data_IF_912403256584
#
_entry.id   IF_912403256584
#
_cell.length_a   1.000
_cell.length_b   1.000
_cell.length_c   1.000
_cell.angle_alpha   90.00
_cell.angle_beta   90.00
_cell.angle_gamma   90.00
#
_symmetry.space_group_name_H-M   'P 1'
#
loop_
_entity.id
_entity.type
_entity.pdbx_description
1 polymer ?
#
# COMPACT_ATOMS: atom_id res chain seq x y z
N UNK A 1 -11.74 -4.95 -2.28
CA UNK A 1 -10.16 -4.58 -1.85
C UNK A 1 -9.61 -3.98 -2.72
N UNK A 2 -9.25 -2.82 -2.91
CA UNK A 2 -7.91 -2.59 -3.96
C UNK A 2 -6.54 -2.95 -3.41
N UNK A 3 -6.19 -4.07 -3.70
CA UNK A 3 -4.72 -4.79 -3.43
C UNK A 3 -3.69 -4.45 -4.59
N UNK A 4 -2.70 -3.59 -3.87
CA UNK A 4 -2.14 -3.22 -4.70
C UNK A 4 -0.60 -4.16 -4.90
N UNK A 5 -1.09 -4.70 -5.70
CA UNK A 5 0.61 -5.89 -6.21
C UNK A 5 1.46 -5.12 -6.99
N UNK A 6 2.30 -4.63 -6.63
CA UNK A 6 3.91 -4.06 -7.62
C UNK A 6 4.61 -5.43 -7.95
N UNK A 7 4.19 -5.77 -9.20
CA UNK A 7 5.27 -6.40 -9.57
C UNK A 7 6.15 -5.71 -10.03
N UNK A 8 7.89 -6.40 -9.89
CA UNK A 8 8.58 -5.52 -10.37
C UNK A 8 9.47 -6.20 -11.94
N UNK A 9 8.75 -6.62 -12.28
CA UNK A 9 9.28 -7.33 -14.38
C UNK A 9 8.50 -6.28 -15.00
N UNK A 10 7.60 -5.50 -15.05
CA UNK A 10 7.14 -4.77 -16.18
C UNK A 10 7.64 -3.88 -16.45
N UNK A 11 8.21 -3.08 -18.02
CA UNK A 11 8.65 -1.95 -18.14
C UNK A 11 7.61 -0.85 -18.51
N UNK A 12 8.61 -0.34 -17.17
CA UNK A 12 7.42 1.07 -16.62
C UNK A 12 7.10 2.27 -17.69
N UNK A 13 5.68 2.48 -17.77
CA UNK A 13 5.73 3.45 -18.49
C UNK A 13 6.24 4.77 -18.49
N UNK A 14 6.66 5.02 -19.40
CA UNK A 14 7.27 6.28 -19.58
C UNK A 14 6.09 7.94 -19.50
N UNK A 15 6.67 8.01 -18.13
CA UNK A 15 5.95 9.41 -18.02
C UNK A 15 6.65 10.69 -18.47
N UNK A 16 5.15 11.35 -19.41
CA UNK A 16 6.06 13.09 -19.92
C UNK A 16 5.80 13.97 -18.81
N UNK A 17 6.49 14.90 -19.07
CA UNK A 17 6.66 16.26 -17.95
C UNK A 17 5.24 16.81 -17.46
N UNK A 18 3.96 16.67 -18.48
CA UNK A 18 2.77 16.69 -18.28
C UNK A 18 1.66 15.76 -18.04
N UNK A 19 2.01 14.22 -17.50
CA UNK A 19 1.39 13.32 -16.60
C UNK A 19 2.49 13.43 -15.43
N UNK A 20 3.76 14.02 -14.85
CA UNK A 20 4.21 14.00 -13.69
C UNK A 20 3.03 15.17 -13.07
N UNK A 21 3.65 16.10 -13.49
CA UNK A 21 2.20 17.61 -13.48
C UNK A 21 0.98 17.13 -12.88
N UNK A 22 0.47 16.44 -13.57
CA UNK A 22 -1.01 16.18 -13.38
C UNK A 22 -1.06 15.25 -12.23
N UNK A 23 -0.42 13.98 -12.22
CA UNK A 23 0.02 12.94 -10.79
C UNK A 23 0.47 13.99 -9.84
N UNK A 24 1.22 15.02 -9.51
CA UNK A 24 1.38 16.21 -8.31
C UNK A 24 0.12 16.77 -8.12
N UNK A 25 -0.40 17.18 -9.17
CA UNK A 25 -1.92 17.82 -8.87
C UNK A 25 -2.68 16.85 -7.87
N UNK A 26 -3.18 15.69 -8.84
CA UNK A 26 -3.76 14.54 -8.30
C UNK A 26 -3.57 14.11 -6.42
N UNK A 27 -1.86 13.91 -6.02
CA UNK A 27 -1.69 13.72 -4.95
C UNK A 27 -1.39 14.62 -3.71
N UNK A 28 -2.18 15.80 -4.28
CA UNK A 28 -2.19 17.10 -3.30
C UNK A 28 -3.81 17.06 -3.26
N UNK A 29 -4.60 16.78 -3.34
CA UNK A 29 -5.77 16.95 -3.58
C UNK A 29 -6.33 15.67 -4.95
N UNK A 30 -6.87 14.28 -4.54
CA UNK A 30 -7.43 13.16 -5.38
C UNK A 30 -8.90 13.71 -6.31
N UNK A 31 -9.74 14.41 -5.34
CA UNK A 31 -10.57 14.89 -5.62
C UNK A 31 -10.72 16.36 -6.52
N UNK A 32 -9.90 16.81 -6.98
CA UNK A 32 -9.60 18.32 -7.57
C UNK A 32 -9.80 18.18 -9.27
N UNK A 33 -10.88 18.98 -9.48
CA UNK A 33 -11.04 18.71 -10.76
C UNK A 33 -10.50 19.17 -11.94
N UNK A 34 -10.57 18.23 -12.91
CA UNK A 34 -9.86 18.27 -14.19
C UNK A 34 -9.65 19.74 -14.76
N UNK A 35 -10.64 20.28 -14.97
CA UNK A 35 -10.59 21.64 -14.90
C UNK A 35 -10.14 23.03 -14.44
N UNK A 36 -10.06 23.10 -13.21
CA UNK A 36 -8.77 23.51 -12.65
C UNK A 36 -7.86 23.28 -12.47
N UNK A 37 -7.20 21.85 -13.31
CA UNK A 37 -5.49 21.39 -13.34
C UNK A 37 -5.57 21.64 -14.74
N UNK A 38 -6.10 21.37 -15.57
CA UNK A 38 -5.97 22.16 -16.89
C UNK A 38 -5.91 23.47 -16.71
N UNK A 39 -6.73 24.91 -15.84
CA UNK A 39 -6.09 25.90 -15.64
C UNK A 39 -4.60 26.50 -15.36
N UNK A 40 -4.34 25.60 -14.70
CA UNK A 40 -3.05 25.32 -13.31
C UNK A 40 -1.87 25.12 -14.78
N UNK A 41 -2.04 24.25 -15.44
CA UNK A 41 -1.00 23.64 -16.54
C UNK A 41 -1.08 23.85 -17.93
N UNK A 42 -2.29 25.27 -17.98
CA UNK A 42 -2.42 25.69 -19.17
C UNK A 42 -2.49 24.67 -20.48
N UNK A 43 -3.29 23.87 -20.15
CA UNK A 43 -3.66 22.26 -20.67
C UNK A 43 -5.56 22.41 -20.92
N UNK A 44 -6.09 22.09 -21.87
CA UNK A 44 -7.09 21.82 -22.10
C UNK A 44 -7.86 20.80 -20.94
N UNK A 45 -9.21 21.10 -20.67
CA UNK A 45 -9.89 20.13 -19.63
C UNK A 45 -9.77 18.29 -20.05
N UNK A 46 -10.36 18.56 -21.09
CA UNK A 46 -10.38 17.36 -22.22
C UNK A 46 -9.09 16.49 -21.94
N UNK A 47 -7.52 16.99 -22.11
CA UNK A 47 -6.35 16.78 -22.04
C UNK A 47 -6.00 16.26 -20.79
N UNK A 48 -6.46 17.12 -19.73
CA UNK A 48 -6.13 16.26 -18.66
C UNK A 48 -7.08 15.19 -17.86
N UNK A 49 -8.26 14.86 -18.50
CA UNK A 49 -8.94 13.91 -18.33
C UNK A 49 -8.58 12.53 -19.26
N UNK A 50 -8.24 12.86 -20.15
CA UNK A 50 -7.37 12.14 -21.46
C UNK A 50 -6.54 11.19 -20.42
N UNK A 51 -5.21 11.62 -19.97
CA UNK A 51 -4.33 11.86 -19.46
C UNK A 51 -4.83 11.48 -18.41
N UNK A 52 -5.20 11.98 -17.30
CA UNK A 52 -5.57 11.31 -15.96
C UNK A 52 -6.01 9.85 -15.66
N UNK A 53 -7.20 9.54 -16.71
CA UNK A 53 -7.69 8.30 -17.06
C UNK A 53 -6.61 7.29 -17.39
N UNK A 54 -5.74 7.84 -18.42
CA UNK A 54 -5.08 6.41 -18.90
C UNK A 54 -4.04 6.16 -17.35
N UNK A 55 -3.19 7.09 -16.71
CA UNK A 55 -2.63 6.72 -15.87
C UNK A 55 -3.09 6.46 -14.24
N UNK A 56 -4.74 6.13 -14.26
CA UNK A 56 -5.41 5.55 -13.87
C UNK A 56 -6.06 3.86 -14.02
N UNK A 57 -6.30 3.78 -15.04
CA UNK A 57 -6.55 2.78 -16.05
C UNK A 57 -4.76 1.73 -16.44
N UNK A 58 -3.76 2.06 -16.48
CA UNK A 58 -2.71 1.87 -16.34
C UNK A 58 -1.62 1.49 -15.19
N UNK A 59 -2.63 1.98 -13.71
CA UNK A 59 -2.55 1.44 -12.07
C UNK A 59 -1.00 2.58 -11.84
N UNK A 60 -1.01 3.85 -12.95
CA UNK A 60 0.37 4.42 -12.13
C UNK A 60 -0.32 5.43 -11.06
N UNK A 61 -1.48 5.75 -10.88
CA UNK A 61 -2.12 6.65 -10.34
C UNK A 61 -3.70 5.62 -9.71
N UNK A 62 -3.50 5.96 -8.16
CA UNK A 62 -4.50 5.27 -7.81
C UNK A 62 -5.66 6.64 -7.04
N UNK A 63 -6.70 6.35 -6.69
CA UNK A 63 -7.42 7.58 -5.76
C UNK A 63 -7.88 6.68 -5.40
N UNK A 64 -7.81 7.16 -3.69
CA UNK A 64 -8.67 6.25 -2.75
C UNK A 64 -8.86 7.15 -1.70
N UNK A 65 -9.89 6.56 -0.39
CA UNK A 65 -9.87 7.44 0.97
C UNK A 65 -9.33 6.63 1.57
N UNK A 66 -8.19 7.42 2.34
CA UNK A 66 -7.27 6.90 3.19
C UNK A 66 -8.02 7.16 4.55
N UNK A 67 -8.43 5.79 5.32
CA UNK A 67 -8.71 6.25 7.22
C UNK A 67 -7.69 6.25 8.23
N UNK A 68 -7.65 7.08 9.11
CA UNK A 68 -7.04 6.78 10.36
C UNK A 68 -7.71 5.51 10.69
N UNK A 69 -6.78 5.21 11.26
CA UNK A 69 -7.18 3.49 11.60
C UNK A 69 -7.73 3.60 13.28
N UNK A 70 -6.87 4.50 13.98
CA UNK A 70 -7.54 4.48 15.30
C UNK A 70 -8.68 5.08 15.61
N UNK A 71 -8.80 6.60 14.69
CA UNK A 71 -10.38 6.61 14.33
C UNK A 71 -11.38 5.44 14.13
N UNK A 72 -11.08 4.59 13.15
CA UNK A 72 -11.85 3.50 13.22
C UNK A 72 -11.49 2.07 14.35
N UNK A 73 -11.53 2.81 15.14
CA UNK A 73 -11.15 1.58 15.88
C UNK A 73 -10.66 0.61 16.23
N UNK A 74 -9.28 1.02 15.53
CA UNK A 74 -8.10 -0.22 15.91
C UNK A 74 -7.20 0.63 16.15
N UNK A 75 -6.63 0.03 17.53
CA UNK A 75 -6.28 0.73 18.37
C UNK A 75 -4.89 -0.21 18.25
N UNK A 76 -4.64 -1.21 18.00
CA UNK A 76 -3.14 -1.97 17.70
C UNK A 76 -2.51 -2.11 16.47
N UNK A 77 -2.35 -1.42 15.66
CA UNK A 77 -1.22 -1.53 14.25
C UNK A 77 -0.16 -1.98 14.73
N UNK A 78 0.61 -3.10 14.26
CA UNK A 78 1.57 -3.37 14.41
C UNK A 78 2.30 -3.89 12.94
N UNK A 79 3.78 -3.68 12.77
CA UNK A 79 4.53 -4.26 11.77
C UNK A 79 4.88 -5.44 12.22
N UNK A 80 5.38 -6.43 11.65
CA UNK A 80 5.28 -8.12 11.66
C UNK A 80 6.69 -8.25 10.99
N UNK A 81 8.03 -8.36 11.06
CA UNK A 81 8.73 -9.16 10.56
C UNK A 81 8.55 -10.57 10.64
N UNK A 82 9.10 -11.15 9.68
CA UNK A 82 8.83 -13.00 9.70
C UNK A 82 9.94 -13.77 8.87
N UNK A 83 10.55 -14.87 9.37
CA UNK A 83 11.23 -15.59 8.91
C UNK A 83 10.25 -17.28 8.29
N UNK A 84 10.74 -17.33 6.93
CA UNK A 84 10.22 -18.25 6.84
C UNK A 84 10.56 -19.41 6.20
N UNK A 85 9.71 -20.45 5.57
CA UNK A 85 10.80 -22.11 4.73
C UNK A 85 11.15 -21.18 3.13
N UNK A 86 12.58 -21.77 2.77
CA UNK A 86 12.83 -21.33 1.71
C UNK A 86 12.44 -21.94 0.67
N UNK A 87 11.68 -21.20 -0.57
CA UNK A 87 10.86 -22.04 -1.47
C UNK A 87 9.60 -22.10 -1.22
N UNK A 88 8.88 -21.65 -0.20
CA UNK A 88 7.54 -21.22 0.10
C UNK A 88 6.99 -19.85 0.09
N UNK A 89 8.39 -18.97 -0.01
CA UNK A 89 8.60 -17.33 0.20
C UNK A 89 7.03 -16.80 -0.58
N UNK A 90 7.06 -17.01 -1.50
CA UNK A 90 5.61 -16.25 -2.39
C UNK A 90 4.16 -16.91 -1.81
N UNK A 91 4.02 -17.95 -1.68
CA UNK A 91 2.98 -18.31 -1.12
C UNK A 91 2.60 -18.04 0.06
N UNK A 92 3.26 -18.35 1.35
CA UNK A 92 2.72 -17.45 2.02
C UNK A 92 2.58 -16.15 2.24
N UNK A 93 3.58 -15.05 1.50
CA UNK A 93 3.11 -14.18 1.08
C UNK A 93 1.64 -13.72 0.73
N UNK A 94 1.49 -14.55 -0.07
CA UNK A 94 -0.37 -14.45 -1.03
C UNK A 94 -1.23 -14.74 0.73
N UNK A 95 -0.76 -16.04 1.10
CA UNK A 95 -1.83 -16.44 2.24
C UNK A 95 -1.55 -15.22 3.17
N UNK A 96 -0.77 -14.36 3.51
CA UNK A 96 -1.09 -13.27 4.34
C UNK A 96 -1.37 -12.84 3.99
N UNK A 97 -1.23 -12.27 2.13
CA UNK A 97 -1.73 -10.89 1.63
C UNK A 97 -3.59 -11.08 1.52
N UNK A 98 -3.79 -12.41 2.14
CA UNK A 98 -5.52 -12.46 1.83
C UNK A 98 -5.75 -12.41 3.08
N UNK A 99 -5.16 -12.21 3.94
CA UNK A 99 -6.01 -12.00 6.10
C UNK A 99 -6.76 -10.63 5.45
N UNK A 100 -7.72 -10.49 6.11
CA UNK A 100 -8.61 -8.88 6.34
C UNK A 100 -7.60 -8.25 7.45
N UNK A 101 -6.94 -8.27 8.28
CA UNK A 101 -6.14 -7.64 9.21
C UNK A 101 -4.87 -6.88 8.46
N UNK A 102 -4.17 -7.74 7.30
CA UNK A 102 -3.23 -7.25 7.14
C UNK A 102 -3.35 -6.14 5.48
N UNK A 103 -2.85 -4.99 5.80
CA UNK A 103 -2.88 -3.80 5.68
C UNK A 103 -1.29 -3.65 3.99
N UNK A 104 -0.36 -4.58 4.34
CA UNK A 104 0.86 -4.19 3.66
C UNK A 104 1.59 -5.50 3.54
N UNK A 105 2.35 -5.99 2.79
CA UNK A 105 2.99 -7.44 2.90
C UNK A 105 4.10 -6.70 1.54
N UNK A 106 5.76 -7.53 1.89
CA UNK A 106 6.64 -6.80 1.17
C UNK A 106 7.50 -7.83 1.43
N UNK A 107 8.00 -8.34 0.07
CA UNK A 107 8.90 -9.38 0.11
C UNK A 107 10.20 -8.99 0.65
N UNK A 108 11.09 -8.83 1.35
CA UNK A 108 12.54 -8.18 1.80
C UNK A 108 13.36 -8.98 1.49
N UNK A 109 15.28 -8.44 1.29
CA UNK A 109 15.93 -9.01 1.15
C UNK A 109 16.76 -8.48 2.61
N UNK A 110 17.27 -9.51 3.50
CA UNK A 110 17.58 -8.77 4.84
C UNK A 110 17.51 -10.00 6.15
N UNK A 111 17.61 -9.33 7.31
CA UNK A 111 17.07 -9.82 8.62
C UNK A 111 15.83 -11.10 8.48
N UNK A 112 14.68 -10.16 7.74
CA UNK A 112 13.71 -10.76 7.57
C UNK A 112 13.11 -10.98 6.33
N UNK A 113 12.74 -12.20 5.75
CA UNK A 113 11.92 -12.72 4.45
C UNK A 113 11.01 -11.95 3.95
N UNK A 114 9.71 -11.72 5.04
CA UNK A 114 8.92 -10.79 4.96
C UNK A 114 8.43 -10.10 5.97
N UNK A 115 7.89 -8.80 5.15
CA UNK A 115 7.22 -7.60 6.59
C UNK A 115 5.80 -7.85 6.09
N UNK A 116 4.63 -7.62 7.24
CA UNK A 116 3.33 -7.02 6.73
C UNK A 116 2.80 -6.41 7.99
N UNK A 117 2.29 -5.22 7.78
CA UNK A 117 1.65 -4.82 8.58
C UNK A 117 -0.21 -4.97 8.84
N UNK A 118 -0.49 -5.20 10.06
CA UNK A 118 -1.87 -5.72 10.21
C UNK A 118 -2.05 -4.43 11.41
N UNK A 119 -3.19 -4.39 11.48
CA UNK A 119 -3.82 -3.76 12.11
C UNK A 119 -5.07 -4.53 12.92
N UNK A 120 -5.33 -4.38 14.11
CA UNK A 120 -5.90 -4.96 14.93
C UNK A 120 -7.01 -4.08 16.11
N UNK A 121 -8.20 -4.21 16.40
CA UNK A 121 -8.58 -3.86 17.22
C UNK A 121 -8.55 -3.55 18.63
N UNK A 122 -7.69 -4.26 19.35
CA UNK A 122 -6.74 -4.50 20.51
C UNK A 122 -5.57 -5.56 20.40
N UNK A 123 -5.33 -5.71 21.92
CA UNK A 123 -3.81 -7.00 22.44
C UNK A 123 -4.59 -8.44 21.75
N UNK A 124 -5.74 -8.84 22.37
CA UNK A 124 -6.49 -9.97 22.09
C UNK A 124 -6.43 -10.44 20.39
N UNK A 125 -7.08 -9.40 20.19
CA UNK A 125 -7.18 -9.67 18.16
C UNK A 125 -5.57 -9.91 17.99
N UNK A 126 -4.35 -8.35 18.04
CA UNK A 126 -3.45 -8.92 17.92
C UNK A 126 -2.50 -10.60 17.95
N UNK A 127 -2.97 -10.91 19.51
CA UNK A 127 -2.41 -12.01 19.76
C UNK A 127 -3.39 -13.56 18.40
N UNK A 128 -4.80 -13.31 18.78
CA UNK A 128 -5.21 -13.84 17.80
C UNK A 128 -4.28 -14.26 16.54
N UNK A 129 -4.23 -13.04 15.34
CA UNK A 129 -3.70 -12.89 14.52
C UNK A 129 -2.31 -13.63 14.55
N UNK A 130 -1.41 -13.50 15.46
CA UNK A 130 -0.01 -14.08 15.42
C UNK A 130 -0.59 -15.58 16.08
N UNK A 131 -1.50 -16.11 17.01
CA UNK A 131 -1.29 -17.18 17.55
C UNK A 131 -1.94 -18.54 16.67
N UNK A 132 -3.03 -17.99 15.40
CA UNK A 132 -4.06 -18.92 14.67
C UNK A 132 -4.07 -18.54 13.56
N UNK A 133 -3.87 -17.57 13.19
CA UNK A 133 -4.29 -17.21 11.66
C UNK A 133 -2.55 -17.57 11.03
N UNK A 134 -1.49 -17.17 11.66
CA UNK A 134 -0.23 -17.27 11.28
C UNK A 134 -0.11 -18.63 11.25
N UNK A 135 -0.42 -19.80 12.33
CA UNK A 135 -0.44 -20.96 12.61
C UNK A 135 -0.63 -21.66 11.45
N UNK A 136 -2.00 -21.22 11.01
CA UNK A 136 -2.60 -21.88 9.79
C UNK A 136 -2.30 -21.78 8.87
N UNK A 137 -1.29 -20.92 8.12
CA UNK A 137 -0.56 -20.42 7.17
C UNK A 137 0.47 -21.84 6.61
N UNK A 138 1.26 -21.80 7.96
CA UNK A 138 2.43 -23.36 7.86
C UNK A 138 3.89 -22.54 7.13
N UNK A 139 4.49 -22.97 7.82
CA UNK A 139 6.13 -22.41 7.05
C UNK A 139 6.75 -21.10 7.55
N UNK A 140 5.98 -20.81 8.32
CA UNK A 140 6.44 -19.46 9.20
C UNK A 140 7.45 -20.02 10.28
N UNK A 141 8.45 -19.57 10.40
CA UNK A 141 9.31 -20.09 11.27
C UNK A 141 9.82 -19.70 12.54
N UNK A 142 9.55 -17.87 12.56
CA UNK A 142 9.63 -17.27 13.26
C UNK A 142 9.37 -15.69 12.83
N UNK A 143 8.32 -15.25 14.11
CA UNK A 143 7.81 -13.54 14.08
C UNK A 143 8.60 -12.36 15.10
N UNK A 144 8.60 -11.65 14.32
CA UNK A 144 8.87 -10.49 15.74
C UNK A 144 8.02 -9.46 15.14
N UNK A 145 7.22 -8.98 16.05
CA UNK A 145 5.99 -7.78 16.15
C UNK A 145 6.74 -6.63 17.16
N UNK A 146 6.62 -5.96 15.82
CA UNK A 146 6.60 -4.15 16.38
C UNK A 146 5.43 -3.24 16.54
N UNK A 147 4.65 -3.43 17.89
CA UNK A 147 3.74 -2.70 17.81
C UNK A 147 3.82 -1.21 17.85
N UNK A 148 3.37 -0.58 17.18
CA UNK A 148 3.25 1.01 16.66
C UNK A 148 2.91 1.95 17.69
N UNK A 149 3.46 2.30 17.91
CA UNK A 149 2.75 3.15 19.45
C UNK A 149 2.54 4.38 18.72
N UNK A 150 2.79 5.31 18.03
CA UNK A 150 2.75 6.75 17.54
C UNK A 150 3.08 6.54 15.97
N UNK A 151 2.10 6.99 15.14
CA UNK A 151 2.70 7.46 13.60
C UNK A 151 3.19 9.19 13.77
N UNK A 152 4.33 9.04 13.17
CA UNK A 152 4.98 10.64 13.61
C UNK A 152 4.85 11.16 11.78
N UNK A 153 4.77 10.40 10.97
CA UNK A 153 4.61 10.99 9.44
C UNK A 153 4.11 9.73 8.64
N UNK A 154 2.85 9.92 8.00
CA UNK A 154 2.76 8.91 6.46
C UNK A 154 2.72 10.09 5.58
N UNK A 155 2.68 9.19 4.35
CA UNK A 155 2.39 10.15 2.82
C UNK A 155 2.58 9.20 2.09
N UNK A 156 1.66 9.42 0.96
CA UNK A 156 1.78 8.97 -0.15
C UNK A 156 1.85 8.85 -1.64
N UNK A 157 2.68 10.48 -1.09
CA UNK A 157 3.26 11.15 -2.11
C UNK A 157 4.43 10.68 -3.21
N UNK A 158 4.59 9.74 -3.93
CA UNK A 158 5.80 9.39 -3.98
C UNK A 158 6.41 9.77 -5.52
N UNK A 159 7.78 10.33 -5.56
CA UNK A 159 7.97 10.05 -7.00
C UNK A 159 7.64 11.25 -8.08
N UNK A 160 6.95 11.95 -7.75
CA UNK A 160 6.50 13.20 -8.81
C UNK A 160 7.65 14.51 -9.00
N UNK A 161 8.86 13.85 -8.72
CA UNK A 161 10.03 14.56 -9.01
C UNK A 161 9.92 15.00 -10.39
#
# INVERSE_FOLDING_TARGET
>A
MVVRTIQPSGRRPALDDLDKAIIKCLQLDGRRPYAQIGRQLKVPEATVRQRAERLISRRVVQIVGVTDPLAMGFQQPALIGLKVEAGRLNDIAEQIAALDEVTYVVITAGRYDLFCEVVCEDNDHLLRVLTDRFAEIGGIRSTETLVELRFIKESYQWGAR
#
